data_IF_174803408263
#
_entry.id   IF_174803408263
#
_cell.length_a   1.000
_cell.length_b   1.000
_cell.length_c   1.000
_cell.angle_alpha   90.00
_cell.angle_beta   90.00
_cell.angle_gamma   90.00
#
_symmetry.space_group_name_H-M   'P 1'
#
loop_
_entity.id
_entity.type
_entity.pdbx_description
1 polymer ?
#
# COMPACT_ATOMS: atom_id res chain seq x y z
N UNK A 1 -19.77 -4.65 3.57
CA UNK A 1 -19.43 -5.11 4.56
C UNK A 1 -19.99 -6.61 4.55
N UNK A 2 -18.40 -7.59 5.34
CA UNK A 2 -19.26 -9.04 5.03
C UNK A 2 -20.09 -8.71 6.20
N UNK A 3 -21.10 -9.92 6.14
CA UNK A 3 -21.90 -10.41 6.97
C UNK A 3 -21.74 -11.37 8.05
N UNK A 4 -21.76 -11.30 8.68
CA UNK A 4 -20.91 -12.44 9.56
C UNK A 4 -21.90 -13.65 9.95
N UNK A 5 -21.23 -14.66 9.40
CA UNK A 5 -21.79 -16.12 9.70
C UNK A 5 -22.58 -16.46 10.63
N UNK A 6 -24.32 -16.82 9.90
CA UNK A 6 -24.83 -16.75 10.92
C UNK A 6 -25.08 -18.56 11.20
N UNK A 7 -25.72 -19.56 12.27
CA UNK A 7 -25.77 -20.54 11.94
C UNK A 7 -26.87 -20.87 11.83
N UNK A 8 -27.11 -22.28 12.12
CA UNK A 8 -29.04 -22.73 11.45
C UNK A 8 -29.65 -22.14 11.99
N UNK A 9 -29.94 -21.28 13.21
CA UNK A 9 -31.25 -20.75 13.88
C UNK A 9 -30.73 -19.36 13.86
N UNK A 10 -30.26 -18.60 12.59
CA UNK A 10 -29.81 -17.26 11.84
C UNK A 10 -29.14 -16.37 13.11
N UNK A 11 -28.88 -16.95 14.29
CA UNK A 11 -27.39 -16.34 15.45
C UNK A 11 -26.33 -16.23 14.67
N UNK A 12 -25.80 -14.87 14.77
CA UNK A 12 -24.22 -14.45 14.28
C UNK A 12 -23.32 -15.54 15.29
N UNK A 13 -22.91 -16.74 14.41
CA UNK A 13 -21.77 -17.49 14.95
C UNK A 13 -20.80 -16.48 15.88
N UNK A 14 -20.28 -17.08 16.88
CA UNK A 14 -19.15 -16.40 18.08
C UNK A 14 -18.37 -15.81 16.89
N UNK A 15 -18.09 -14.71 17.04
CA UNK A 15 -16.65 -14.01 16.59
C UNK A 15 -15.81 -15.31 16.72
N UNK A 16 -15.31 -15.31 15.87
CA UNK A 16 -13.61 -16.66 16.84
C UNK A 16 -12.57 -15.96 16.33
N UNK A 17 -12.16 -15.38 17.28
CA UNK A 17 -10.61 -14.35 17.55
C UNK A 17 -9.77 -15.17 16.97
N UNK A 18 -9.34 -14.98 15.83
CA UNK A 18 -7.97 -15.96 15.09
C UNK A 18 -7.06 -15.01 15.49
N UNK A 19 -5.96 -15.74 16.13
CA UNK A 19 -4.46 -15.09 16.04
C UNK A 19 -3.50 -15.98 15.35
N UNK A 20 -3.52 -15.39 14.29
CA UNK A 20 -2.46 -16.55 13.33
C UNK A 20 -2.32 -15.75 11.97
N UNK A 21 -1.11 -15.95 11.21
CA UNK A 21 -1.07 -15.30 9.44
C UNK A 21 -1.87 -16.51 9.00
N UNK A 22 -2.07 -15.55 7.65
CA UNK A 22 -2.77 -16.71 6.64
C UNK A 22 -1.60 -16.47 5.46
N UNK A 23 -1.40 -17.50 4.87
CA UNK A 23 -0.45 -17.38 3.59
C UNK A 23 -1.80 -18.08 2.42
N UNK A 24 -1.40 -16.78 1.72
CA UNK A 24 -2.37 -16.75 0.11
C UNK A 24 -1.65 -16.30 -0.85
N UNK A 25 -1.74 -17.89 -1.92
CA UNK A 25 -1.17 -17.71 -3.26
C UNK A 25 -2.11 -17.45 -4.47
N UNK A 26 -1.28 -16.90 -5.29
CA UNK A 26 -2.34 -16.00 -6.32
C UNK A 26 -1.63 -15.83 -7.31
N UNK A 27 -2.52 -15.27 -8.75
CA UNK A 27 -1.30 -14.76 -10.00
C UNK A 27 -1.62 -13.12 -10.42
N UNK A 28 -2.57 -12.86 -9.30
CA UNK A 28 -3.28 -11.05 -8.69
C UNK A 28 -3.14 -11.27 -7.84
N UNK A 29 -2.64 -9.96 -6.87
CA UNK A 29 -3.24 -9.92 -5.34
C UNK A 29 -3.29 -8.46 -5.43
N UNK A 30 -4.77 -7.89 -5.30
CA UNK A 30 -4.74 -6.91 -5.21
C UNK A 30 -6.33 -6.26 -3.78
N UNK A 31 -5.17 -5.61 -2.65
CA UNK A 31 -5.19 -5.51 -1.12
C UNK A 31 -6.39 -4.29 -0.87
N UNK A 32 -6.42 -3.54 -1.94
CA UNK A 32 -7.64 -2.22 -2.08
C UNK A 32 -7.03 -1.33 -1.48
N UNK A 33 -5.97 -1.40 -0.50
CA UNK A 33 -5.94 -0.14 0.28
C UNK A 33 -4.64 -0.77 1.17
N UNK A 34 -4.31 0.71 1.52
CA UNK A 34 -2.79 1.28 2.09
C UNK A 34 -2.61 0.60 3.40
N UNK A 35 -3.57 0.67 4.26
CA UNK A 35 -3.43 0.02 5.59
C UNK A 35 -3.79 -1.63 5.43
N UNK A 36 -4.01 -2.30 4.26
CA UNK A 36 -4.03 -4.07 3.79
C UNK A 36 -2.75 -3.79 3.48
N UNK A 37 -2.42 -3.48 3.09
CA UNK A 37 -0.25 -3.42 2.08
C UNK A 37 0.89 -3.55 3.58
N UNK A 38 -0.05 -2.33 4.42
CA UNK A 38 0.51 -2.18 5.46
C UNK A 38 1.11 -3.34 6.32
N UNK A 39 -0.14 -4.05 6.59
CA UNK A 39 -0.29 -5.46 7.27
C UNK A 39 0.13 -6.69 6.30
N UNK A 40 0.46 -6.76 5.42
CA UNK A 40 0.69 -7.88 4.34
C UNK A 40 1.81 -7.38 4.12
N UNK A 41 2.63 -8.90 3.51
CA UNK A 41 3.92 -8.95 3.10
C UNK A 41 3.56 -9.69 1.64
N UNK A 42 3.89 -9.16 0.63
CA UNK A 42 3.43 -9.46 -0.71
C UNK A 42 4.71 -9.75 -1.33
N UNK A 43 5.07 -11.28 -1.63
CA UNK A 43 6.43 -11.79 -1.96
C UNK A 43 5.93 -11.90 -3.67
N UNK A 44 6.74 -11.18 -4.49
CA UNK A 44 6.38 -11.35 -5.62
C UNK A 44 7.55 -12.48 -6.46
N UNK A 45 7.01 -13.60 -6.78
CA UNK A 45 7.66 -14.72 -7.53
C UNK A 45 7.76 -14.58 -9.04
N UNK A 46 8.57 -14.58 -9.48
CA UNK A 46 8.38 -14.66 -10.98
C UNK A 46 8.11 -15.94 -11.18
N UNK A 47 7.93 -16.52 -12.47
CA UNK A 47 7.44 -17.34 -13.28
C UNK A 47 8.83 -18.23 -13.49
N UNK A 48 8.53 -19.40 -12.75
CA UNK A 48 9.03 -20.70 -13.01
C UNK A 48 10.22 -20.80 -11.82
N UNK A 49 10.02 -19.73 -10.99
CA UNK A 49 10.86 -19.56 -10.06
C UNK A 49 10.81 -20.73 -8.66
N UNK A 50 9.05 -21.40 -8.85
CA UNK A 50 9.12 -22.02 -8.56
C UNK A 50 8.71 -23.36 -9.23
N UNK A 51 9.00 -24.68 -8.96
CA UNK A 51 8.97 -25.61 -10.22
C UNK A 51 8.03 -26.16 -9.60
N UNK A 52 6.41 -25.62 -9.87
CA UNK A 52 5.54 -27.16 -9.65
C UNK A 52 5.24 -28.42 -10.54
N UNK A 53 6.51 -28.57 -11.59
CA UNK A 53 6.21 -29.74 -12.26
C UNK A 53 7.10 -30.66 -11.33
N UNK A 54 7.87 -30.66 -10.30
CA UNK A 54 8.00 -31.70 -9.29
C UNK A 54 7.49 -31.76 -7.93
N UNK A 55 6.74 -32.15 -7.18
CA UNK A 55 6.51 -32.43 -5.90
C UNK A 55 7.32 -32.86 -5.38
N UNK A 56 7.87 -31.16 -4.47
CA UNK A 56 9.26 -31.44 -3.66
C UNK A 56 8.73 -32.62 -2.60
N UNK A 57 10.02 -32.79 -1.83
CA UNK A 57 9.95 -34.17 -0.97
C UNK A 57 8.87 -33.94 0.35
N UNK A 58 8.80 -32.42 0.48
CA UNK A 58 8.08 -31.76 1.32
C UNK A 58 6.44 -31.95 1.19
N UNK A 59 6.25 -32.26 -0.08
CA UNK A 59 4.81 -32.03 -0.37
C UNK A 59 4.43 -34.26 -0.59
N UNK A 60 5.62 -34.90 -0.87
CA UNK A 60 5.19 -36.36 -0.77
C UNK A 60 5.17 -36.60 0.25
N UNK A 61 5.86 -36.09 1.41
CA UNK A 61 5.49 -36.82 2.86
C UNK A 61 4.75 -35.92 3.75
N UNK A 62 3.72 -35.81 4.37
CA UNK A 62 3.07 -34.71 4.57
C UNK A 62 3.38 -35.17 6.14
N UNK A 63 3.82 -36.11 6.87
CA UNK A 63 4.31 -35.93 7.80
C UNK A 63 5.73 -35.62 8.43
N UNK A 64 6.11 -34.74 7.14
CA UNK A 64 7.94 -34.40 7.64
C UNK A 64 7.51 -32.70 7.79
N UNK A 65 6.19 -32.50 7.02
CA UNK A 65 6.07 -31.13 7.40
C UNK A 65 5.55 -30.76 8.61
N UNK A 66 4.62 -32.09 9.10
CA UNK A 66 4.06 -31.95 10.78
C UNK A 66 4.97 -32.45 11.37
N UNK A 67 6.18 -32.77 11.48
CA UNK A 67 7.19 -33.78 11.82
C UNK A 67 8.10 -31.99 12.59
N UNK A 68 8.06 -31.49 11.53
CA UNK A 68 8.98 -30.00 11.55
C UNK A 68 8.70 -28.91 12.10
N UNK A 69 7.20 -28.55 12.32
CA UNK A 69 6.46 -27.83 12.67
C UNK A 69 6.17 -28.12 14.39
N UNK A 70 6.03 -29.52 14.50
CA UNK A 70 6.00 -29.97 16.15
C UNK A 70 7.13 -30.19 17.12
N UNK A 71 8.43 -30.03 16.15
CA UNK A 71 9.94 -29.98 16.42
C UNK A 71 9.89 -27.91 16.45
N UNK A 72 9.75 -27.33 15.72
CA UNK A 72 9.91 -25.82 16.12
C UNK A 72 9.15 -25.45 17.49
N UNK A 73 7.50 -25.91 17.50
CA UNK A 73 6.72 -25.48 18.24
C UNK A 73 7.36 -26.15 19.84
N UNK A 74 7.58 -27.47 19.94
CA UNK A 74 8.61 -27.83 20.98
C UNK A 74 9.98 -27.17 21.27
N UNK A 75 10.52 -26.64 20.50
CA UNK A 75 11.95 -25.56 20.80
C UNK A 75 11.62 -24.64 21.36
N UNK A 76 10.11 -23.65 20.52
CA UNK A 76 10.01 -22.66 21.18
C UNK A 76 9.65 -22.52 22.79
N UNK A 77 8.47 -23.81 22.76
CA UNK A 77 8.54 -24.18 24.36
C UNK A 77 9.40 -23.84 25.84
N UNK A 78 10.37 -24.79 24.71
CA UNK A 78 11.42 -25.24 25.76
C UNK A 78 12.24 -24.32 26.34
N UNK A 79 12.20 -23.25 25.20
CA UNK A 79 13.22 -21.90 25.21
C UNK A 79 12.19 -20.51 25.44
N UNK A 80 11.12 -20.70 26.00
CA UNK A 80 10.36 -19.43 26.18
C UNK A 80 10.85 -18.49 27.42
N UNK A 81 11.02 -18.83 28.29
CA UNK A 81 11.91 -18.26 29.30
C UNK A 81 13.12 -17.03 28.38
N UNK A 82 13.77 -17.74 27.68
CA UNK A 82 15.01 -17.27 26.86
C UNK A 82 14.15 -16.18 26.25
N UNK A 83 13.35 -16.22 25.70
CA UNK A 83 12.60 -16.09 24.29
C UNK A 83 12.11 -14.63 24.79
N UNK A 84 11.27 -14.83 26.00
CA UNK A 84 10.68 -13.58 26.55
C UNK A 84 12.05 -12.81 26.83
N UNK A 85 12.61 -12.62 27.44
CA UNK A 85 13.75 -12.04 27.75
C UNK A 85 14.28 -11.24 26.82
N UNK A 86 14.72 -12.17 26.29
CA UNK A 86 15.83 -11.27 24.67
C UNK A 86 14.80 -10.73 23.82
N UNK A 87 13.46 -10.95 22.97
CA UNK A 87 12.89 -10.27 22.11
C UNK A 87 12.54 -8.93 22.16
N UNK A 88 12.55 -8.26 23.22
CA UNK A 88 12.45 -7.08 23.02
C UNK A 88 14.03 -6.49 22.66
N UNK A 89 14.71 -7.03 23.03
CA UNK A 89 16.06 -6.52 22.71
C UNK A 89 16.55 -6.09 20.94
N UNK A 90 15.96 -8.22 20.86
CA UNK A 90 16.38 -8.36 19.40
C UNK A 90 15.29 -7.47 18.39
N UNK A 91 14.37 -7.12 18.96
CA UNK A 91 12.86 -6.18 18.17
C UNK A 91 13.42 -4.98 18.03
N UNK A 92 13.61 -4.43 19.13
CA UNK A 92 14.09 -2.76 19.43
C UNK A 92 15.95 -2.92 18.15
N UNK A 93 16.65 -3.63 18.15
CA UNK A 93 17.98 -3.75 17.24
C UNK A 93 17.47 -4.06 15.82
N UNK A 94 16.31 -5.14 15.78
CA UNK A 94 16.13 -5.35 14.32
C UNK A 94 14.90 -4.11 13.57
N UNK A 95 14.46 -3.32 14.69
CA UNK A 95 13.49 -2.31 14.18
C UNK A 95 14.79 -1.06 13.65
N UNK A 96 15.72 -1.00 14.31
CA UNK A 96 16.50 0.08 14.08
C UNK A 96 17.64 -0.27 12.50
N UNK A 97 17.22 -1.72 12.43
CA UNK A 97 18.19 -1.91 11.30
C UNK A 97 17.42 -1.62 10.22
N UNK A 98 16.01 -2.02 10.48
CA UNK A 98 14.76 -1.59 9.19
C UNK A 98 14.89 0.01 9.01
N UNK A 99 14.98 0.78 10.02
CA UNK A 99 15.18 2.13 9.59
C UNK A 99 16.19 2.87 9.36
N UNK A 100 17.68 2.12 9.55
CA UNK A 100 18.86 2.80 8.76
C UNK A 100 18.31 2.33 7.58
N UNK A 101 18.08 0.87 6.99
CA UNK A 101 18.49 0.45 5.87
C UNK A 101 16.92 0.85 4.48
N UNK A 102 15.79 1.04 5.14
CA UNK A 102 14.26 1.04 4.18
C UNK A 102 14.14 2.21 4.47
N UNK A 103 14.09 3.40 5.45
CA UNK A 103 13.56 4.57 5.70
C UNK A 103 12.34 4.64 5.13
N UNK A 104 11.42 4.02 6.33
CA UNK A 104 10.07 3.38 5.72
C UNK A 104 9.43 4.81 6.52
N UNK A 105 8.67 5.16 5.99
CA UNK A 105 7.62 6.92 5.94
C UNK A 105 6.73 6.25 7.42
N UNK A 106 6.16 4.61 7.09
CA UNK A 106 5.31 3.87 7.57
C UNK A 106 5.60 3.27 8.48
N UNK A 107 5.55 3.47 9.93
CA UNK A 107 6.03 2.78 11.66
C UNK A 107 5.63 1.14 11.41
N UNK A 108 4.23 1.22 10.93
CA UNK A 108 3.49 -0.22 10.55
C UNK A 108 4.12 -1.15 9.83
N UNK A 109 4.97 -1.04 9.18
CA UNK A 109 5.97 -1.86 8.08
C UNK A 109 7.10 -1.82 8.35
N UNK A 110 7.58 -0.86 9.20
CA UNK A 110 8.93 -0.96 9.73
C UNK A 110 8.87 -2.09 10.45
N UNK A 111 7.85 -1.87 11.99
CA UNK A 111 7.45 -2.82 12.78
C UNK A 111 7.38 -4.37 12.27
N UNK A 112 6.52 -4.68 11.05
CA UNK A 112 6.29 -5.82 10.65
C UNK A 112 7.72 -6.10 9.99
N UNK A 113 8.36 -5.66 9.10
CA UNK A 113 9.63 -6.34 8.46
C UNK A 113 10.64 -6.51 10.00
N UNK A 114 10.71 -5.48 11.07
CA UNK A 114 11.64 -5.88 11.55
C UNK A 114 10.86 -7.50 12.74
N UNK A 115 10.05 -7.47 12.72
CA UNK A 115 9.42 -8.77 13.73
C UNK A 115 10.18 -9.90 12.48
N UNK A 116 9.56 -9.80 11.42
CA UNK A 116 10.39 -11.16 10.62
C UNK A 116 11.47 -11.41 10.23
N UNK A 117 12.58 -10.61 10.60
CA UNK A 117 13.60 -10.44 11.16
C UNK A 117 14.03 -11.19 12.12
N UNK A 118 13.14 -10.43 13.10
CA UNK A 118 13.25 -11.11 14.71
C UNK A 118 12.76 -12.40 14.98
N UNK A 119 12.26 -13.21 13.85
CA UNK A 119 11.46 -14.33 13.60
C UNK A 119 13.22 -15.42 12.84
N UNK A 120 13.67 -14.65 12.27
CA UNK A 120 14.57 -15.56 11.30
C UNK A 120 15.61 -15.47 12.39
N UNK A 121 16.59 -14.81 13.39
CA UNK A 121 17.43 -14.88 14.22
C UNK A 121 16.66 -15.99 15.06
N UNK A 122 15.36 -15.93 15.69
CA UNK A 122 15.08 -16.96 16.57
C UNK A 122 14.97 -18.64 15.79
N UNK A 123 15.00 -18.40 14.82
CA UNK A 123 14.72 -19.30 13.81
C UNK A 123 16.26 -19.86 13.57
N UNK A 124 17.04 -19.17 13.25
CA UNK A 124 18.39 -19.64 13.19
C UNK A 124 19.30 -20.28 14.47
N UNK A 125 18.90 -19.83 15.91
CA UNK A 125 19.38 -20.32 17.05
C UNK A 125 18.18 -21.67 16.98
N UNK A 126 17.15 -22.26 16.53
CA UNK A 126 16.45 -23.54 16.79
C UNK A 126 17.60 -24.51 15.61
N UNK A 127 17.78 -23.68 14.07
CA UNK A 127 18.22 -24.48 13.39
C UNK A 127 19.96 -25.02 13.80
N UNK A 128 20.28 -24.32 14.48
CA UNK A 128 21.40 -25.00 15.17
C UNK A 128 21.44 -25.29 16.26
N UNK A 129 20.61 -25.70 16.93
CA UNK A 129 20.14 -26.53 17.54
C UNK A 129 19.55 -27.75 17.33
N UNK A 130 19.10 -28.02 15.90
CA UNK A 130 18.94 -29.34 15.52
C UNK A 130 19.32 -29.72 13.82
N UNK A 131 20.59 -29.01 14.10
CA UNK A 131 21.39 -29.27 12.94
C UNK A 131 21.12 -29.21 11.82
N UNK A 132 20.32 -27.94 11.26
CA UNK A 132 19.66 -27.74 9.93
C UNK A 132 19.96 -26.70 9.63
N UNK A 133 21.25 -26.93 8.64
CA UNK A 133 21.41 -25.38 7.86
C UNK A 133 20.79 -24.52 7.44
N UNK A 134 20.83 -23.09 7.77
CA UNK A 134 19.97 -21.90 7.69
C UNK A 134 20.84 -20.63 7.89
N UNK A 135 21.35 -20.16 6.15
CA UNK A 135 21.75 -18.91 6.23
C UNK A 135 21.38 -17.84 6.67
N UNK A 136 21.67 -17.68 8.05
CA UNK A 136 20.69 -15.87 8.55
C UNK A 136 21.01 -14.97 7.82
N UNK A 137 22.57 -14.99 6.75
CA UNK A 137 22.87 -13.38 6.51
C UNK A 137 22.00 -13.43 5.23
N UNK A 138 22.01 -14.57 4.57
CA UNK A 138 21.45 -14.32 3.08
C UNK A 138 19.44 -14.50 3.55
N UNK A 139 18.53 -14.84 4.65
CA UNK A 139 17.69 -14.62 4.88
C UNK A 139 17.58 -13.44 5.38
N UNK A 140 18.54 -12.41 6.12
CA UNK A 140 18.06 -11.26 6.55
C UNK A 140 18.04 -9.98 5.55
N UNK A 141 19.34 -10.22 4.30
CA UNK A 141 19.23 -9.50 2.98
C UNK A 141 18.17 -9.86 2.18
N UNK A 142 17.11 -11.16 2.16
CA UNK A 142 16.34 -10.89 1.34
C UNK A 142 15.06 -10.62 2.22
N UNK A 143 14.77 -10.21 3.60
CA UNK A 143 13.81 -9.35 4.28
C UNK A 143 13.81 -8.01 3.87
N UNK A 144 15.37 -7.75 3.83
CA UNK A 144 15.64 -6.32 3.84
C UNK A 144 15.77 -5.96 2.40
N UNK A 145 15.41 -6.87 1.63
CA UNK A 145 14.92 -6.42 -0.16
C UNK A 145 13.36 -6.29 0.25
N UNK A 146 13.21 -7.51 0.63
CA UNK A 146 11.03 -7.47 0.76
C UNK A 146 11.01 -6.33 1.15
N UNK A 147 11.24 -6.17 1.74
CA UNK A 147 10.72 -4.31 3.13
C UNK A 147 11.11 -3.14 2.02
N UNK A 148 12.51 -3.17 0.94
CA UNK A 148 12.39 -2.05 -0.04
C UNK A 148 11.73 -2.15 -1.07
N UNK A 149 10.72 -3.11 -1.43
CA UNK A 149 9.99 -3.43 -2.34
C UNK A 149 8.08 -3.29 -1.88
N UNK A 150 8.36 -3.60 -0.77
CA UNK A 150 7.05 -3.07 -0.30
C UNK A 150 6.80 -1.92 0.48
N UNK A 151 7.86 -1.08 0.60
CA UNK A 151 8.01 0.85 0.12
C UNK A 151 7.72 1.23 -0.76
N UNK A 152 7.89 0.29 -1.99
CA UNK A 152 7.59 1.07 -2.87
C UNK A 152 6.18 0.76 -3.64
N UNK A 153 5.60 -0.58 -3.08
CA UNK A 153 4.26 -0.41 -2.77
C UNK A 153 3.24 -0.03 -2.48
N UNK A 154 3.69 0.02 -1.05
CA UNK A 154 3.30 1.15 -0.13
C UNK A 154 3.27 2.29 -0.90
N UNK A 155 4.17 2.64 -1.71
CA UNK A 155 4.16 4.68 -1.67
C UNK A 155 2.87 4.48 -3.23
N UNK A 156 3.14 3.57 -4.24
CA UNK A 156 2.09 3.36 -5.26
C UNK A 156 0.81 3.51 -4.71
N UNK A 157 0.66 2.67 -3.71
CA UNK A 157 -0.93 2.85 -2.94
C UNK A 157 -1.33 3.98 -1.93
N UNK A 158 -0.43 4.50 -1.46
CA UNK A 158 -0.63 5.98 -1.12
C UNK A 158 -1.99 6.88 -1.82
N UNK A 159 -2.75 7.33 -0.84
CA UNK A 159 -3.97 8.08 -0.92
C UNK A 159 -3.45 8.82 -2.05
N UNK A 160 -2.54 9.88 -1.52
CA UNK A 160 -1.97 10.47 -2.61
C UNK A 160 -1.51 10.69 -3.87
N UNK A 161 -1.16 9.75 -4.09
CA UNK A 161 -0.47 9.00 -5.14
C UNK A 161 -1.47 8.72 -5.87
N UNK A 162 -2.64 7.59 -5.99
CA UNK A 162 -3.94 7.41 -6.17
C UNK A 162 -4.45 8.51 -6.85
N UNK A 163 -4.54 9.58 -5.77
CA UNK A 163 -5.56 10.90 -6.59
C UNK A 163 -4.25 11.62 -7.54
N UNK A 164 -3.14 11.79 -7.62
CA UNK A 164 -2.14 12.32 -8.34
C UNK A 164 -2.68 11.45 -10.05
N UNK A 165 -2.39 10.29 -10.08
CA UNK A 165 -2.61 9.17 -10.65
C UNK A 165 -3.97 9.36 -11.42
N UNK A 166 -4.80 9.43 -10.75
CA UNK A 166 -6.51 9.98 -11.30
C UNK A 166 -6.17 11.23 -12.28
N UNK A 167 -6.20 11.76 -11.26
CA UNK A 167 -5.72 13.71 -11.99
C UNK A 167 -5.28 13.68 -13.10
N UNK A 168 -3.67 13.00 -13.42
CA UNK A 168 -3.22 13.28 -14.18
C UNK A 168 -3.79 12.00 -15.61
N UNK A 169 -3.83 11.37 -15.17
CA UNK A 169 -4.71 10.57 -16.16
C UNK A 169 -5.74 11.26 -16.76
N UNK A 170 -6.66 11.45 -16.12
CA UNK A 170 -7.74 12.51 -16.16
C UNK A 170 -7.21 13.42 -17.23
N UNK A 171 -6.45 14.41 -16.79
CA UNK A 171 -5.61 15.61 -17.59
C UNK A 171 -5.25 15.14 -19.25
N UNK A 172 -4.51 14.16 -19.06
CA UNK A 172 -3.72 13.44 -20.55
C UNK A 172 -4.76 12.69 -21.23
N UNK A 173 -5.24 11.96 -20.32
CA UNK A 173 -6.16 10.66 -21.24
C UNK A 173 -7.94 11.10 -21.64
N UNK A 174 -8.12 12.19 -21.48
CA UNK A 174 -9.50 12.88 -21.52
C UNK A 174 -10.40 12.63 -20.80
N UNK A 175 -10.08 11.83 -19.14
CA UNK A 175 -10.81 11.86 -18.03
C UNK A 175 -11.38 13.89 -17.40
N UNK A 176 -10.99 14.42 -18.06
CA UNK A 176 -11.89 16.17 -17.92
C UNK A 176 -11.62 16.87 -19.38
N UNK A 177 -12.44 17.68 -19.87
CA UNK A 177 -12.70 18.34 -21.08
C UNK A 177 -12.15 19.68 -20.39
N UNK A 178 -10.61 20.04 -20.80
CA UNK A 178 -9.66 20.89 -20.54
C UNK A 178 -10.00 22.16 -22.00
N UNK A 179 -10.50 23.22 -21.50
CA UNK A 179 -10.45 24.24 -22.46
C UNK A 179 -8.84 24.57 -22.62
N UNK A 180 -8.86 25.27 -23.94
CA UNK A 180 -6.92 26.10 -24.01
C UNK A 180 -6.66 27.10 -23.12
N UNK A 181 -8.09 27.56 -22.61
CA UNK A 181 -7.75 28.97 -22.30
C UNK A 181 -8.70 29.46 -21.44
N UNK A 182 -8.72 30.30 -20.17
CA UNK A 182 -10.14 30.72 -19.05
C UNK A 182 -11.34 31.37 -20.13
N UNK A 183 -10.89 31.84 -21.15
CA UNK A 183 -12.02 32.94 -22.13
C UNK A 183 -12.78 31.55 -23.05
N UNK A 184 -12.06 30.32 -22.90
CA UNK A 184 -12.88 29.34 -23.38
C UNK A 184 -13.79 28.64 -22.79
N UNK A 185 -13.77 28.56 -21.56
CA UNK A 185 -14.03 27.79 -20.19
C UNK A 185 -14.99 28.53 -20.06
N UNK A 186 -15.16 29.73 -20.35
CA UNK A 186 -16.25 30.88 -19.90
C UNK A 186 -17.62 30.57 -20.44
N UNK A 187 -17.32 30.16 -22.12
CA UNK A 187 -18.61 29.77 -23.27
C UNK A 187 -18.61 28.81 -23.07
N UNK A 188 -18.20 27.50 -22.53
CA UNK A 188 -18.17 26.26 -22.86
C UNK A 188 -18.97 25.71 -22.19
N UNK A 189 -19.61 25.04 -22.08
CA UNK A 189 -20.56 24.30 -21.26
C UNK A 189 -19.75 23.27 -20.98
N UNK A 190 -19.24 22.65 -21.91
CA UNK A 190 -18.93 20.84 -21.94
C UNK A 190 -17.42 21.17 -20.91
N UNK A 191 -16.40 21.92 -20.58
CA UNK A 191 -15.33 22.13 -20.41
C UNK A 191 -15.43 22.49 -18.46
N UNK A 192 -14.75 21.40 -17.76
CA UNK A 192 -14.39 21.06 -16.70
C UNK A 192 -13.69 22.12 -15.86
N UNK A 193 -12.50 22.93 -17.19
CA UNK A 193 -11.12 23.08 -16.72
C UNK A 193 -10.72 23.99 -17.68
N UNK A 194 -9.98 24.67 -17.39
CA UNK A 194 -8.92 24.98 -18.22
C UNK A 194 -7.40 25.22 -18.43
N UNK A 195 -6.45 25.29 -19.20
CA UNK A 195 -4.88 25.55 -19.28
C UNK A 195 -5.18 26.62 -18.88
N UNK A 196 -4.09 26.88 -17.62
CA UNK A 196 -3.84 28.43 -16.84
C UNK A 196 -1.85 28.66 -17.46
N UNK A 197 -1.37 27.74 -17.74
CA UNK A 197 -0.14 27.91 -18.11
C UNK A 197 0.59 26.41 -18.76
N UNK A 198 1.42 26.12 -19.09
CA UNK A 198 2.48 25.06 -19.15
C UNK A 198 2.80 24.31 -18.04
N UNK A 199 1.87 23.17 -17.84
CA UNK A 199 1.95 22.23 -16.22
C UNK A 199 0.76 22.74 -15.61
N UNK A 200 -0.06 23.71 -15.41
CA UNK A 200 -0.86 24.32 -14.90
C UNK A 200 -1.91 24.28 -15.07
N UNK A 201 -3.36 23.88 -14.57
CA UNK A 201 -5.03 23.57 -14.77
C UNK A 201 -5.74 24.34 -13.96
N UNK A 202 -6.92 24.85 -14.02
CA UNK A 202 -7.97 25.19 -12.95
C UNK A 202 -9.10 24.69 -13.19
N UNK A 203 -9.51 23.76 -12.77
CA UNK A 203 -10.20 22.05 -12.91
C UNK A 203 -11.67 22.45 -11.83
N UNK A 204 -12.62 22.44 -12.15
CA UNK A 204 -14.10 22.49 -10.99
C UNK A 204 -13.69 21.11 -10.35
N UNK A 205 -13.99 21.33 -8.70
CA UNK A 205 -13.57 20.66 -7.77
C UNK A 205 -14.76 19.74 -7.66
N UNK A 206 -15.95 19.91 -7.99
CA UNK A 206 -16.94 18.69 -8.25
C UNK A 206 -16.50 17.45 -9.27
N UNK A 207 -15.76 18.17 -10.48
CA UNK A 207 -15.30 16.93 -11.34
C UNK A 207 -13.99 16.54 -11.32
N UNK A 208 -13.31 16.73 -10.40
CA UNK A 208 -11.99 16.29 -9.85
C UNK A 208 -12.44 15.70 -8.69
N UNK A 209 -12.78 15.87 -7.63
CA UNK A 209 -13.70 14.79 -6.32
C UNK A 209 -14.13 13.61 -7.28
N UNK A 210 -15.49 13.60 -8.42
CA UNK A 210 -15.77 12.63 -9.06
C UNK A 210 -14.31 11.79 -9.57
N UNK A 211 -14.07 12.22 -10.63
CA UNK A 211 -12.83 11.62 -11.11
C UNK A 211 -12.01 10.82 -9.87
N UNK A 212 -11.54 11.67 -8.85
CA UNK A 212 -10.93 10.76 -8.13
C UNK A 212 -11.41 9.25 -7.50
N UNK A 213 -12.69 9.67 -7.10
CA UNK A 213 -13.40 8.32 -6.11
C UNK A 213 -13.68 7.61 -7.27
N UNK A 214 -14.00 8.37 -8.80
CA UNK A 214 -14.45 7.47 -9.44
C UNK A 214 -13.45 6.03 -10.28
N UNK A 215 -12.36 6.66 -10.42
CA UNK A 215 -10.65 5.86 -10.92
C UNK A 215 -10.48 4.54 -9.30
N UNK A 216 -10.77 5.75 -8.56
CA UNK A 216 -10.40 4.92 -7.12
C UNK A 216 -11.30 3.43 -6.75
N UNK A 217 -12.65 3.84 -7.13
CA UNK A 217 -13.76 2.30 -7.30
C UNK A 217 -13.55 1.40 -8.54
N UNK A 218 -12.91 1.89 -9.41
CA UNK A 218 -12.73 1.27 -10.28
C UNK A 218 -11.28 0.26 -10.45
N UNK A 219 -10.23 1.02 -9.62
CA UNK A 219 -9.25 -0.03 -9.30
C UNK A 219 -9.19 -0.55 -8.23
N UNK A 220 -10.66 -1.05 -7.31
CA UNK A 220 -10.77 -1.56 -6.03
C UNK A 220 -9.54 -0.72 -4.77
N UNK A 221 -9.36 0.90 -4.79
CA UNK A 221 -9.16 1.24 -4.10
C UNK A 221 -10.32 2.30 -3.11
N UNK A 222 -10.24 1.56 -1.78
CA UNK A 222 -10.60 2.68 -0.28
C UNK A 222 -10.03 3.84 -0.46
N UNK A 223 -10.23 4.84 -0.90
CA UNK A 223 -9.84 6.44 -1.07
C UNK A 223 -10.98 7.15 -1.14
N UNK A 224 -11.03 8.42 0.12
CA UNK A 224 -12.14 9.40 0.05
C UNK A 224 -11.48 10.40 0.16
N UNK A 225 -11.47 11.25 -1.06
CA UNK A 225 -11.06 12.59 -1.70
C UNK A 225 -11.50 14.02 -0.51
N UNK A 226 -11.19 13.46 0.43
CA UNK A 226 -11.27 14.35 1.76
C UNK A 226 -10.91 15.53 2.09
N UNK A 227 -10.38 16.39 2.98
CA UNK A 227 -9.69 17.20 3.51
C UNK A 227 -8.56 16.90 3.46
N UNK A 228 -8.09 15.99 4.38
CA UNK A 228 -6.47 16.33 4.88
C UNK A 228 -5.75 15.49 3.69
N UNK A 229 -6.75 14.88 2.49
CA UNK A 229 -5.90 14.27 1.37
C UNK A 229 -5.38 15.39 0.61
N UNK A 230 -6.34 16.37 0.46
CA UNK A 230 -6.49 17.56 -0.26
C UNK A 230 -5.30 18.49 0.27
N UNK A 231 -4.98 18.51 1.92
CA UNK A 231 -4.22 19.17 2.40
C UNK A 231 -2.81 19.10 1.72
N UNK A 232 -2.78 17.31 2.24
CA UNK A 232 -1.36 16.89 1.57
C UNK A 232 -0.99 16.67 0.33
N UNK A 233 -1.65 17.13 -0.65
CA UNK A 233 -1.23 17.55 -2.04
C UNK A 233 -1.21 18.69 -1.77
N UNK A 234 -1.96 19.85 -1.01
CA UNK A 234 -1.00 21.09 -1.09
C UNK A 234 0.17 21.00 -0.46
N UNK A 235 0.85 20.66 0.62
CA UNK A 235 2.06 20.16 0.58
C UNK A 235 2.94 20.23 -0.10
N UNK A 236 2.35 18.93 -0.77
CA UNK A 236 3.46 18.56 -1.62
C UNK A 236 3.24 19.16 -3.33
N UNK A 237 2.66 20.20 -2.98
CA UNK A 237 2.70 21.26 -4.16
C UNK A 237 1.97 21.04 -5.56
N UNK A 238 1.12 19.82 -5.11
CA UNK A 238 0.64 19.42 -6.47
C UNK A 238 -0.68 20.33 -6.66
N UNK A 239 -1.31 20.61 -5.68
CA UNK A 239 -2.52 21.97 -5.33
C UNK A 239 -2.09 22.98 -4.99
N UNK A 240 -2.89 24.06 -5.54
CA UNK A 240 -2.92 25.23 -4.61
C UNK A 240 -3.29 25.35 -3.50
N UNK A 241 -4.71 25.32 -2.88
CA UNK A 241 -5.14 25.38 -1.81
C UNK A 241 -6.40 24.38 -1.73
N UNK A 242 -6.64 23.44 -0.81
CA UNK A 242 -7.49 22.42 -0.20
C UNK A 242 -8.94 22.67 -0.92
N UNK A 243 -9.23 23.62 -0.19
CA UNK A 243 -10.56 23.76 -0.34
C UNK A 243 -11.34 24.21 -1.78
N UNK A 244 -10.13 24.90 -2.76
CA UNK A 244 -10.42 25.74 -3.87
C UNK A 244 -11.02 26.89 -4.11
N UNK A 245 -10.70 27.29 -4.90
CA UNK A 245 -10.97 29.00 -5.19
C UNK A 245 -12.25 29.12 -5.58
N UNK A 246 -13.09 30.23 -5.24
CA UNK A 246 -14.25 30.64 -6.25
C UNK A 246 -14.01 31.26 -7.28
N UNK A 247 -14.75 31.16 -8.61
CA UNK A 247 -14.06 31.09 -9.86
C UNK A 247 -14.48 32.81 -10.04
N UNK A 248 -14.02 33.69 -10.13
CA UNK A 248 -13.95 34.90 -10.14
C UNK A 248 -15.05 35.92 -10.85
N UNK A 249 -14.90 35.48 -11.87
CA UNK A 249 -15.83 36.01 -13.52
C UNK A 249 -17.05 34.56 -13.37
N UNK A 250 -18.20 35.64 -14.39
CA UNK A 250 -19.24 34.79 -14.88
C UNK A 250 -19.29 34.21 -15.54
N UNK A 251 -19.81 33.10 -15.29
CA UNK A 251 -19.43 32.03 -16.94
C UNK A 251 -20.75 32.54 -17.39
N UNK A 252 -20.67 32.78 -18.94
CA UNK A 252 -22.10 32.60 -19.89
C UNK A 252 -22.76 30.76 -19.74
N UNK A 253 -22.70 29.97 -18.96
CA UNK A 253 -22.66 29.08 -18.99
C UNK A 253 -23.23 28.36 -17.23
N UNK A 254 -23.94 27.27 -17.08
CA UNK A 254 -24.09 27.07 -15.82
C UNK A 254 -22.94 26.08 -15.15
N UNK A 255 -21.99 26.05 -14.07
CA UNK A 255 -22.66 26.57 -13.25
C UNK A 255 -21.86 28.15 -13.16
N UNK A 256 -22.62 29.63 -12.85
CA UNK A 256 -21.65 30.60 -13.19
C UNK A 256 -20.38 31.12 -12.53
N UNK A 257 -20.42 30.67 -11.20
CA UNK A 257 -19.19 30.81 -10.28
C UNK A 257 -18.74 29.38 -9.97
N UNK A 258 -18.55 28.42 -10.31
CA UNK A 258 -17.93 27.24 -9.45
C UNK A 258 -17.03 27.57 -8.89
N UNK A 259 -16.72 26.42 -7.37
CA UNK A 259 -15.34 26.51 -7.26
C UNK A 259 -14.42 25.18 -7.99
N UNK A 260 -13.21 25.40 -7.95
CA UNK A 260 -11.95 24.82 -8.92
C UNK A 260 -10.46 24.48 -8.04
N UNK A 261 -10.13 23.87 -8.32
CA UNK A 261 -8.56 23.60 -7.27
C UNK A 261 -7.62 24.41 -9.10
N UNK A 262 -6.55 25.04 -8.47
CA UNK A 262 -5.38 24.81 -9.00
C UNK A 262 -4.60 23.60 -8.95
N UNK A 263 -4.54 22.91 -9.76
CA UNK A 263 -3.19 21.62 -9.75
C UNK A 263 -1.86 22.24 -10.61
N UNK A 264 -1.27 21.88 -10.21
CA UNK A 264 0.25 21.46 -10.73
C UNK A 264 0.79 20.48 -11.36
N UNK A 265 0.68 19.88 -12.79
CA UNK A 265 1.28 18.48 -12.95
C UNK A 265 2.66 18.89 -13.28
N UNK A 266 3.43 19.15 -11.98
CA UNK A 266 4.91 18.86 -12.16
C UNK A 266 5.25 17.24 -12.88
N UNK A 267 6.09 16.91 -13.63
CA UNK A 267 6.59 15.50 -13.76
C UNK A 267 7.39 15.12 -12.23
N UNK A 268 6.69 14.25 -11.54
CA UNK A 268 6.80 13.82 -10.57
C UNK A 268 7.32 12.30 -10.51
N UNK A 269 8.62 12.21 -11.79
CA UNK A 269 9.50 11.28 -11.60
C UNK A 269 9.90 10.51 -10.21
N UNK A 270 9.26 9.61 -9.59
CA UNK A 270 9.54 9.00 -8.30
C UNK A 270 10.88 8.55 -8.36
N UNK A 271 11.86 8.89 -9.12
CA UNK A 271 13.32 8.82 -9.44
C UNK A 271 14.38 10.03 -8.87
N UNK A 272 13.63 10.95 -7.76
CA UNK A 272 14.15 11.47 -7.15
C UNK A 272 14.60 11.60 -5.65
N UNK A 273 14.29 10.13 -5.58
CA UNK A 273 14.87 9.94 -3.92
C UNK A 273 16.22 8.84 -3.67
N UNK A 274 16.42 8.55 -5.14
CA UNK A 274 17.56 7.60 -5.63
C UNK A 274 19.18 8.13 -5.88
N UNK A 275 19.64 8.87 -5.27
CA UNK A 275 20.75 9.86 -5.18
C UNK A 275 21.28 9.55 -4.10
#
# INVERSE_FOLDING_TARGET
RIQDKCGPNRKPLPKRTYRGGIIATGEYFDLGTLSSYLRSLVLNVSKGTINFGYITELQKIPDLVQAFFASWIDWLERNQHWILHNLPQIQEANTATVRTNIKLEYERLTISIAALLSVADIFNSFADSVNIAFDSVAAREAILRLGREMKFVAATMAPEQVAIDAITEGIENGGFNIAVSKSAFITSKEADGYNVDDGSYWIITTKVNNLVEGYAARKNYSIKFGSELRKKLVSMGFMQEAEGKRFTQDRQVSPRRPRGYLITLRRYSYEREYD
#
